data_IF_977006325071
#
_entry.id   IF_977006325071
#
_cell.length_a   1.000
_cell.length_b   1.000
_cell.length_c   1.000
_cell.angle_alpha   90.00
_cell.angle_beta   90.00
_cell.angle_gamma   90.00
#
_symmetry.space_group_name_H-M   'P 1'
#
loop_
_entity.id
_entity.type
_entity.pdbx_description
1 polymer ?
#
# COMPACT_ATOMS: atom_id res chain seq x y z
N UNK A 1 79.80 -43.53 -5.26
CA UNK A 1 78.98 -42.50 -4.32
C UNK A 1 78.97 -41.01 -4.66
N UNK A 2 78.10 -40.58 -5.55
CA UNK A 2 77.86 -39.34 -6.15
C UNK A 2 76.67 -38.64 -5.69
N UNK A 3 76.03 -38.32 -4.80
CA UNK A 3 74.82 -37.81 -4.51
C UNK A 3 74.46 -36.37 -4.45
N UNK A 4 74.19 -35.91 -5.89
CA UNK A 4 74.27 -33.89 -6.18
C UNK A 4 73.07 -33.40 -5.11
N UNK A 5 73.63 -32.71 -4.67
CA UNK A 5 72.26 -31.38 -3.73
C UNK A 5 71.85 -30.85 -4.29
N UNK A 6 70.09 -30.98 -4.45
CA UNK A 6 69.19 -30.33 -5.23
C UNK A 6 69.01 -28.86 -4.09
N UNK A 7 69.27 -28.19 -4.62
CA UNK A 7 69.42 -26.87 -3.55
C UNK A 7 67.79 -25.78 -3.62
N UNK A 8 67.24 -26.28 -2.49
CA UNK A 8 66.34 -25.45 -2.24
C UNK A 8 65.71 -24.06 -2.76
N UNK A 9 66.78 -23.08 -3.16
CA UNK A 9 66.77 -22.15 -3.12
C UNK A 9 66.14 -21.54 -4.25
N UNK A 10 66.13 -22.40 -4.98
CA UNK A 10 65.37 -22.48 -6.70
C UNK A 10 64.50 -22.26 -6.42
N UNK A 11 63.33 -23.18 -5.70
CA UNK A 11 61.93 -23.22 -5.36
C UNK A 11 61.29 -22.09 -4.98
N UNK A 12 62.10 -21.02 -3.85
CA UNK A 12 61.57 -20.30 -3.29
C UNK A 12 61.67 -18.91 -3.50
N UNK A 13 62.47 -18.49 -5.10
CA UNK A 13 62.38 -17.81 -5.91
C UNK A 13 61.36 -17.85 -6.74
N UNK A 14 60.86 -19.05 -7.48
CA UNK A 14 59.91 -19.14 -8.00
C UNK A 14 58.67 -18.73 -7.44
N UNK A 15 58.32 -19.28 -6.19
CA UNK A 15 57.53 -18.53 -5.41
C UNK A 15 57.20 -17.26 -4.85
N UNK A 16 58.37 -17.08 -4.73
CA UNK A 16 58.34 -15.19 -4.73
C UNK A 16 57.92 -14.24 -5.30
N UNK A 17 58.75 -14.87 -6.77
CA UNK A 17 58.10 -14.13 -8.13
C UNK A 17 56.64 -13.89 -8.28
N UNK A 18 56.02 -15.70 -8.10
CA UNK A 18 54.65 -15.70 -8.56
C UNK A 18 53.89 -14.74 -7.24
N UNK A 19 54.42 -14.96 -6.34
CA UNK A 19 53.30 -13.96 -5.04
C UNK A 19 53.54 -12.47 -5.30
N UNK A 20 54.35 -11.67 -6.19
CA UNK A 20 54.42 -10.82 -6.88
C UNK A 20 53.86 -10.23 -7.76
N UNK A 21 53.83 -11.34 -8.51
CA UNK A 21 53.49 -11.38 -9.61
C UNK A 21 51.79 -11.76 -10.10
N UNK A 22 51.06 -11.98 -8.67
CA UNK A 22 49.93 -12.10 -8.16
C UNK A 22 49.10 -10.73 -7.64
N UNK A 23 50.47 -9.86 -6.54
CA UNK A 23 50.37 -8.61 -5.73
C UNK A 23 50.32 -7.68 -6.67
N UNK A 24 50.57 -7.27 -8.10
CA UNK A 24 50.77 -6.44 -9.04
C UNK A 24 49.42 -6.59 -9.93
N UNK A 25 48.74 -7.67 -9.84
CA UNK A 25 46.93 -7.96 -10.61
C UNK A 25 45.81 -7.19 -9.70
N UNK A 26 46.21 -6.64 -8.23
CA UNK A 26 45.63 -6.08 -7.74
C UNK A 26 45.85 -4.52 -7.99
N UNK A 27 44.94 -4.37 -9.12
CA UNK A 27 44.66 -2.80 -9.62
C UNK A 27 43.92 -1.73 -8.48
N UNK A 28 44.88 -0.85 -8.38
CA UNK A 28 44.24 0.12 -8.24
C UNK A 28 43.35 0.87 -8.52
N UNK A 29 42.37 1.00 -8.15
CA UNK A 29 40.87 1.64 -8.60
C UNK A 29 41.25 2.84 -8.72
N UNK A 30 42.02 3.14 -10.44
CA UNK A 30 41.97 4.77 -10.65
C UNK A 30 40.59 5.60 -10.12
N UNK A 31 39.81 5.37 -11.06
CA UNK A 31 38.26 5.91 -10.38
C UNK A 31 37.51 4.89 -9.33
N UNK A 32 36.27 5.81 -8.51
CA UNK A 32 35.43 5.16 -7.62
C UNK A 32 34.26 5.37 -8.03
N UNK A 33 33.30 4.41 -8.31
CA UNK A 33 31.82 4.60 -8.60
C UNK A 33 31.37 4.61 -7.30
N UNK A 34 29.65 5.21 -6.74
CA UNK A 34 29.41 5.15 -5.78
C UNK A 34 27.85 5.41 -6.42
N UNK A 35 27.25 4.51 -6.74
CA UNK A 35 25.89 4.56 -6.71
C UNK A 35 25.01 5.27 -6.09
N UNK A 36 24.08 6.54 -5.87
CA UNK A 36 23.25 7.01 -4.87
C UNK A 36 21.59 7.25 -4.95
N UNK A 37 21.59 5.93 -6.00
CA UNK A 37 20.47 5.93 -6.39
C UNK A 37 19.36 5.04 -5.27
N UNK A 38 18.59 5.50 -4.75
CA UNK A 38 17.91 5.01 -4.06
C UNK A 38 16.90 3.87 -4.69
N UNK A 39 16.69 2.46 -3.72
CA UNK A 39 16.70 1.57 -4.15
C UNK A 39 15.21 1.27 -4.27
N UNK A 40 14.78 2.38 -3.84
CA UNK A 40 12.99 2.11 -4.02
C UNK A 40 13.09 3.64 -3.97
N UNK A 41 12.04 3.92 -5.14
CA UNK A 41 11.26 5.13 -5.79
C UNK A 41 9.97 5.58 -5.17
N UNK A 42 9.45 6.83 -4.84
CA UNK A 42 7.75 6.60 -4.92
C UNK A 42 7.66 6.78 -6.42
N UNK A 43 6.23 6.31 -6.61
CA UNK A 43 5.36 6.90 -8.10
C UNK A 43 4.86 7.89 -7.73
N UNK A 44 5.70 8.58 -8.97
CA UNK A 44 5.35 9.96 -9.52
C UNK A 44 4.30 10.04 -10.74
N UNK A 45 3.83 11.34 -11.01
CA UNK A 45 2.62 11.38 -11.86
C UNK A 45 3.28 11.45 -12.91
N UNK A 46 4.55 11.78 -13.41
CA UNK A 46 5.65 12.35 -14.89
C UNK A 46 6.11 10.82 -14.66
N UNK A 47 6.34 10.15 -13.81
CA UNK A 47 6.74 8.64 -14.31
C UNK A 47 8.15 9.06 -14.76
N UNK A 48 9.12 9.92 -14.25
CA UNK A 48 10.34 9.95 -14.51
C UNK A 48 11.47 10.18 -13.54
N UNK A 49 12.31 9.31 -13.50
CA UNK A 49 13.08 8.64 -12.38
C UNK A 49 14.24 9.53 -12.29
N UNK A 50 15.00 9.56 -11.20
CA UNK A 50 16.07 10.04 -11.57
C UNK A 50 17.31 9.01 -10.96
N UNK A 51 18.15 8.78 -11.38
CA UNK A 51 19.05 8.04 -11.42
C UNK A 51 20.92 8.85 -11.41
N UNK A 52 21.47 8.55 -10.17
CA UNK A 52 22.33 9.54 -9.54
C UNK A 52 23.62 8.46 -9.32
N UNK A 53 24.65 9.32 -9.69
CA UNK A 53 26.09 8.41 -9.73
C UNK A 53 27.39 9.37 -9.17
N UNK A 54 27.82 9.13 -8.20
CA UNK A 54 29.22 10.23 -8.13
C UNK A 54 30.51 9.06 -8.42
N UNK A 55 31.31 10.13 -9.27
CA UNK A 55 32.68 9.51 -9.82
C UNK A 55 33.92 10.29 -9.71
N UNK A 56 34.48 9.49 -8.43
CA UNK A 56 35.70 9.96 -7.84
C UNK A 56 36.68 9.48 -8.19
N UNK A 57 37.16 10.43 -9.28
CA UNK A 57 39.11 10.27 -9.74
C UNK A 57 40.03 9.98 -8.03
N UNK A 58 40.98 8.98 -8.29
CA UNK A 58 41.72 8.81 -7.19
C UNK A 58 43.36 9.35 -7.43
N UNK A 59 43.45 9.96 -8.97
CA UNK A 59 44.45 10.47 -9.00
C UNK A 59 44.33 12.11 -9.70
N UNK A 60 44.73 13.03 -10.54
CA UNK A 60 44.60 13.79 -11.15
C UNK A 60 45.60 13.46 -12.54
N UNK A 61 45.31 12.31 -12.90
CA UNK A 61 45.90 11.82 -14.23
C UNK A 61 44.37 11.11 -14.66
N UNK A 62 43.26 11.01 -14.48
CA UNK A 62 42.08 10.74 -14.83
C UNK A 62 41.67 11.95 -15.85
N UNK A 63 41.13 12.01 -16.83
CA UNK A 63 40.70 12.54 -17.74
C UNK A 63 39.72 12.29 -18.72
N UNK A 64 38.36 13.02 -19.78
CA UNK A 64 37.76 12.47 -20.15
C UNK A 64 36.18 11.58 -19.20
N UNK A 65 36.05 12.14 -18.65
CA UNK A 65 35.17 10.74 -17.53
C UNK A 65 33.53 11.01 -18.81
N UNK A 66 33.22 9.90 -19.06
CA UNK A 66 31.78 9.73 -19.79
C UNK A 66 30.99 8.64 -19.24
N UNK A 67 30.23 9.08 -18.15
CA UNK A 67 29.13 8.45 -17.68
C UNK A 67 27.94 8.02 -18.45
N UNK A 68 27.81 6.34 -18.36
CA UNK A 68 26.40 5.95 -18.56
C UNK A 68 25.95 5.23 -17.97
N UNK A 69 24.68 5.34 -17.75
CA UNK A 69 23.30 4.09 -17.14
C UNK A 69 23.41 3.34 -18.23
N UNK A 70 23.27 2.04 -18.16
CA UNK A 70 22.66 0.84 -18.86
C UNK A 70 21.26 0.65 -17.96
N UNK A 71 20.43 0.67 -18.82
CA UNK A 71 18.73 0.46 -18.65
C UNK A 71 18.57 -0.42 -19.62
N UNK A 72 17.60 -1.56 -18.99
CA UNK A 72 17.36 -2.76 -19.89
C UNK A 72 18.21 -3.00 -21.26
N UNK A 73 19.33 -3.07 -21.22
CA UNK A 73 20.57 -3.08 -22.17
C UNK A 73 20.96 -1.86 -23.18
N UNK A 74 20.40 -1.01 -22.93
CA UNK A 74 20.23 0.20 -23.18
C UNK A 74 21.15 1.39 -22.89
N UNK A 75 22.58 1.97 -23.40
CA UNK A 75 23.25 2.80 -22.92
C UNK A 75 23.03 4.11 -23.25
N UNK A 76 22.85 5.08 -21.91
CA UNK A 76 22.18 6.38 -22.23
C UNK A 76 23.67 6.98 -21.22
N UNK A 77 23.71 8.20 -21.55
CA UNK A 77 24.63 9.46 -21.54
C UNK A 77 24.21 9.80 -20.03
N UNK A 78 24.91 9.93 -19.16
CA UNK A 78 24.54 10.90 -17.86
C UNK A 78 24.87 12.65 -17.97
N UNK A 79 24.06 12.81 -17.41
CA UNK A 79 24.78 14.87 -17.21
C UNK A 79 25.13 15.13 -16.46
N UNK A 80 26.10 16.00 -16.14
CA UNK A 80 26.27 16.05 -14.94
C UNK A 80 26.31 17.26 -14.65
N UNK A 81 25.85 17.31 -13.26
CA UNK A 81 24.93 17.88 -11.72
C UNK A 81 25.57 19.41 -11.57
N UNK A 82 24.92 20.42 -11.65
CA UNK A 82 25.14 21.57 -11.46
C UNK A 82 25.58 21.75 -9.34
N UNK A 83 25.18 20.66 -8.80
CA UNK A 83 25.74 20.18 -7.65
C UNK A 83 27.30 20.15 -7.62
N UNK A 84 27.92 19.76 -8.76
CA UNK A 84 29.50 19.63 -8.85
C UNK A 84 29.72 18.76 -7.69
N UNK A 85 31.04 18.16 -7.58
CA UNK A 85 31.65 17.18 -7.13
C UNK A 85 31.72 15.66 -7.95
N UNK A 86 31.36 15.60 -8.97
CA UNK A 86 32.10 14.61 -9.62
C UNK A 86 30.27 13.78 -9.51
N UNK A 87 29.04 14.22 -9.25
CA UNK A 87 27.82 13.92 -9.21
C UNK A 87 27.57 13.79 -10.67
N UNK A 88 26.91 12.96 -11.46
CA UNK A 88 25.82 12.72 -13.06
C UNK A 88 24.71 12.58 -12.40
N UNK A 89 23.74 12.73 -13.32
CA UNK A 89 22.22 12.34 -13.04
C UNK A 89 21.52 11.88 -14.50
N UNK A 90 20.90 11.06 -14.21
CA UNK A 90 20.03 10.69 -15.24
C UNK A 90 18.60 10.78 -15.47
N UNK A 91 17.83 11.69 -16.15
CA UNK A 91 16.27 11.16 -16.01
C UNK A 91 15.35 10.24 -16.88
N UNK A 92 14.86 9.14 -16.20
CA UNK A 92 14.46 8.09 -17.33
C UNK A 92 13.14 8.27 -17.11
N UNK A 93 12.21 8.30 -18.14
CA UNK A 93 10.55 7.85 -17.99
C UNK A 93 10.02 6.47 -18.10
N UNK A 94 10.20 5.86 -16.86
CA UNK A 94 9.34 4.72 -16.60
C UNK A 94 7.80 4.14 -17.73
N UNK A 95 8.03 2.98 -18.63
CA UNK A 95 7.45 2.76 -19.25
C UNK A 95 5.84 2.64 -17.98
N UNK A 96 4.48 2.27 -18.41
CA UNK A 96 3.87 2.37 -18.06
C UNK A 96 3.28 0.62 -17.47
N UNK A 97 2.96 0.66 -15.55
CA UNK A 97 3.67 -0.97 -15.82
C UNK A 97 4.54 -1.43 -15.05
N UNK A 98 5.53 -0.74 -15.46
CA UNK A 98 6.65 -1.25 -15.10
C UNK A 98 7.01 -0.96 -12.96
N UNK A 99 7.13 -2.03 -12.57
CA UNK A 99 7.16 -1.64 -11.17
C UNK A 99 8.73 -1.88 -10.47
N UNK A 100 9.10 -2.06 -11.04
CA UNK A 100 10.90 -2.78 -11.25
C UNK A 100 11.70 -2.49 -12.67
N UNK A 101 12.82 -1.73 -12.18
CA UNK A 101 14.02 -1.67 -13.64
C UNK A 101 15.04 -2.23 -12.96
N UNK A 102 16.20 -2.53 -13.35
CA UNK A 102 17.27 -3.45 -13.52
C UNK A 102 18.33 -2.26 -14.46
N UNK A 103 19.19 -2.08 -14.00
CA UNK A 103 20.40 -1.03 -13.90
C UNK A 103 22.28 -1.35 -13.28
N UNK A 104 22.73 -0.66 -14.13
CA UNK A 104 24.13 -0.76 -13.64
C UNK A 104 25.03 0.93 -14.41
N UNK A 105 25.77 1.08 -13.65
CA UNK A 105 26.79 2.34 -14.56
C UNK A 105 27.91 1.95 -15.13
N UNK A 106 28.24 2.57 -16.49
CA UNK A 106 29.43 1.99 -17.02
C UNK A 106 30.34 4.15 -17.58
N UNK A 107 31.64 3.35 -16.44
CA UNK A 107 32.08 4.44 -17.06
C UNK A 107 33.49 4.58 -17.50
N UNK A 108 33.55 5.40 -19.06
CA UNK A 108 34.40 5.37 -19.57
C UNK A 108 35.59 6.36 -19.57
N UNK A 109 36.93 6.32 -19.59
CA UNK A 109 37.61 7.83 -19.11
C UNK A 109 39.01 7.68 -19.83
N UNK A 110 40.16 8.42 -19.58
CA UNK A 110 41.39 8.56 -20.09
C UNK A 110 42.30 8.28 -18.42
N UNK A 111 43.19 7.55 -18.70
CA UNK A 111 44.48 7.59 -17.91
C UNK A 111 45.83 8.45 -18.40
N UNK A 112 46.14 9.67 -17.76
CA UNK A 112 47.23 10.51 -18.68
C UNK A 112 48.35 9.47 -17.79
N UNK A 113 49.77 9.27 -18.36
CA UNK A 113 50.88 9.17 -18.34
C UNK A 113 51.74 8.96 -19.04
N UNK A 114 53.10 9.82 -18.98
CA UNK A 114 54.25 9.93 -20.40
C UNK A 114 53.56 10.04 -21.45
N UNK A 115 52.81 11.09 -21.41
CA UNK A 115 52.45 11.91 -22.81
C UNK A 115 51.09 11.09 -23.54
N UNK A 116 51.05 10.02 -23.07
CA UNK A 116 50.22 9.30 -23.45
C UNK A 116 48.58 9.10 -22.58
N UNK A 117 47.75 9.23 -23.77
CA UNK A 117 45.95 8.87 -23.42
C UNK A 117 45.52 7.14 -23.10
N UNK A 118 45.70 6.35 -22.20
CA UNK A 118 45.35 5.54 -22.36
C UNK A 118 43.70 5.07 -21.95
N UNK A 119 42.88 4.80 -22.93
CA UNK A 119 41.43 4.52 -22.23
C UNK A 119 40.87 3.36 -21.26
N UNK A 120 40.49 3.37 -20.68
CA UNK A 120 40.05 2.85 -19.35
C UNK A 120 38.25 2.69 -19.30
N UNK A 121 37.60 1.49 -19.10
CA UNK A 121 36.03 1.61 -17.91
C UNK A 121 36.37 1.11 -16.79
N UNK A 122 35.12 1.53 -16.05
CA UNK A 122 34.83 0.80 -14.84
C UNK A 122 33.10 0.74 -14.78
N UNK A 123 32.47 -0.24 -14.11
CA UNK A 123 31.18 -0.48 -13.79
C UNK A 123 31.07 -0.92 -12.79
N UNK A 124 29.29 -0.55 -12.26
CA UNK A 124 28.70 -0.85 -10.98
C UNK A 124 28.72 -2.38 -11.35
N UNK A 125 28.20 -2.90 -9.94
CA UNK A 125 27.23 -4.27 -9.90
C UNK A 125 25.78 -3.66 -10.58
N UNK A 126 25.28 -4.97 -11.06
CA UNK A 126 23.72 -4.41 -11.33
C UNK A 126 22.75 -4.57 -10.54
N UNK A 127 22.03 -3.41 -10.10
CA UNK A 127 21.27 -2.74 -9.28
C UNK A 127 19.83 -2.82 -9.31
N UNK A 128 18.49 -3.13 -8.75
CA UNK A 128 17.63 -3.36 -9.21
C UNK A 128 16.42 -1.83 -8.16
N UNK A 129 16.02 -0.64 -8.83
CA UNK A 129 15.22 0.03 -7.97
C UNK A 129 13.62 -0.54 -8.14
N UNK A 130 12.87 -0.81 -7.38
CA UNK A 130 11.28 -1.01 -6.98
C UNK A 130 10.66 0.57 -7.34
N UNK A 131 9.47 0.89 -7.76
CA UNK A 131 8.71 1.88 -7.68
C UNK A 131 7.37 1.36 -6.92
N UNK A 132 7.43 1.88 -5.73
CA UNK A 132 6.93 1.72 -4.94
C UNK A 132 5.70 3.07 -4.84
N UNK A 133 4.41 2.06 -5.30
CA UNK A 133 3.12 2.71 -5.75
C UNK A 133 1.69 2.74 -4.54
N UNK A 134 2.17 2.58 -3.21
CA UNK A 134 1.25 2.53 -2.06
C UNK A 134 1.95 2.59 -0.84
N UNK A 135 1.93 3.99 -0.54
CA UNK A 135 2.46 3.87 1.57
C UNK A 135 1.76 5.48 1.56
N UNK A 136 1.89 5.25 2.98
CA UNK A 136 0.92 5.90 3.88
C UNK A 136 -0.21 5.84 3.92
N UNK A 137 -1.36 5.16 4.75
CA UNK A 137 -2.53 4.97 4.90
C UNK A 137 -2.95 5.58 6.59
N UNK A 138 -3.78 5.97 6.09
CA UNK A 138 -3.77 7.09 7.85
C UNK A 138 -5.65 7.38 7.67
N UNK A 139 -6.18 7.07 8.89
CA UNK A 139 -7.46 7.11 8.70
C UNK A 139 -7.38 8.62 9.53
N UNK A 140 -8.80 9.66 8.65
CA UNK A 140 -8.85 11.02 8.93
C UNK A 140 -9.55 10.76 10.38
N UNK A 141 -10.11 9.67 10.65
CA UNK A 141 -10.51 10.09 12.41
C UNK A 141 -10.92 8.40 12.90
N UNK A 142 -10.07 8.10 13.95
CA UNK A 142 -9.87 6.87 14.33
C UNK A 142 -11.49 6.70 15.31
N UNK A 143 -12.40 7.06 15.30
CA UNK A 143 -13.82 7.30 16.13
C UNK A 143 -14.99 7.85 15.37
N UNK A 144 -15.85 6.75 15.65
CA UNK A 144 -17.37 6.87 15.05
C UNK A 144 -18.77 6.83 14.99
N UNK A 145 -19.63 6.96 15.14
CA UNK A 145 -20.95 5.78 15.03
C UNK A 145 -21.13 5.10 14.01
N UNK A 146 -21.83 3.83 14.12
CA UNK A 146 -22.49 3.29 13.30
C UNK A 146 -22.90 4.13 11.85
N UNK A 147 -22.59 3.91 10.04
CA UNK A 147 -22.90 4.71 9.36
C UNK A 147 -22.14 5.62 9.28
N UNK A 148 -21.40 6.54 10.02
CA UNK A 148 -20.25 7.44 9.65
C UNK A 148 -19.31 7.24 8.80
N UNK A 149 -19.22 8.47 6.96
CA UNK A 149 -18.38 7.91 6.68
C UNK A 149 -17.01 8.41 7.39
N UNK A 150 -15.92 7.60 6.53
CA UNK A 150 -14.71 8.51 7.33
C UNK A 150 -13.66 8.23 6.28
N UNK A 151 -12.86 9.01 5.89
CA UNK A 151 -11.69 9.20 4.61
C UNK A 151 -10.71 8.21 5.25
N UNK A 152 -10.53 7.80 4.07
CA UNK A 152 -8.71 6.96 4.64
C UNK A 152 -7.31 7.95 3.33
N UNK A 153 -7.01 8.29 3.90
CA UNK A 153 -5.42 9.25 2.96
C UNK A 153 -4.55 8.43 2.72
N UNK A 154 -4.37 8.54 1.45
CA UNK A 154 -3.04 7.35 1.17
C UNK A 154 -2.54 7.85 -0.48
N UNK A 155 -1.98 6.67 -0.69
CA UNK A 155 -1.15 7.03 -2.49
C UNK A 155 -1.87 5.20 -2.64
N UNK A 156 -1.91 5.36 -4.19
CA UNK A 156 -1.80 4.01 -5.19
C UNK A 156 -2.95 3.08 -4.72
N UNK A 157 -4.27 3.69 -4.19
CA UNK A 157 -5.71 3.48 -4.39
C UNK A 157 -6.18 3.39 -5.37
N UNK A 158 -6.64 1.85 -5.42
CA UNK A 158 -7.48 1.22 -6.80
C UNK A 158 -9.41 0.98 -6.54
N UNK A 159 -10.03 1.06 -7.67
CA UNK A 159 -11.43 1.00 -7.34
C UNK A 159 -11.85 -0.49 -6.18
N UNK A 160 -10.64 -1.76 -6.79
CA UNK A 160 -10.84 -2.83 -6.23
C UNK A 160 -10.83 -2.91 -4.41
N UNK A 161 -10.04 -1.78 -4.40
CA UNK A 161 -9.45 -1.84 -2.91
C UNK A 161 -10.84 -1.77 -1.28
N UNK A 162 -10.72 -2.24 -0.93
CA UNK A 162 -11.76 -2.38 0.79
C UNK A 162 -11.36 -2.41 1.65
N UNK A 163 -12.11 -1.43 2.61
CA UNK A 163 -11.52 -1.26 4.07
C UNK A 163 -12.60 -2.36 4.88
N UNK A 164 -11.94 -2.97 5.66
CA UNK A 164 -12.38 -4.07 6.53
C UNK A 164 -11.81 -4.14 8.40
N UNK A 165 -12.71 -4.04 8.98
CA UNK A 165 -12.99 -4.14 10.43
C UNK A 165 -12.67 -5.95 10.78
N UNK A 166 -10.96 -6.27 11.70
CA UNK A 166 -11.08 -7.56 12.35
C UNK A 166 -11.60 -8.27 10.72
N UNK A 167 -11.23 -7.96 9.54
CA UNK A 167 -11.29 -8.57 8.45
C UNK A 167 -12.40 -9.19 7.91
N UNK A 168 -13.88 -8.20 8.55
CA UNK A 168 -14.68 -8.34 8.18
C UNK A 168 -15.01 -6.79 7.19
N UNK A 169 -15.41 -7.01 6.27
CA UNK A 169 -15.08 -6.16 4.73
C UNK A 169 -16.24 -4.91 5.21
N UNK A 170 -16.24 -3.56 4.79
CA UNK A 170 -17.03 -2.70 5.36
C UNK A 170 -17.50 -2.10 3.38
N UNK A 171 -18.43 -1.28 3.43
CA UNK A 171 -18.74 -0.77 2.16
C UNK A 171 -17.55 0.64 2.56
N UNK A 172 -16.74 0.81 0.87
CA UNK A 172 -15.52 1.30 0.84
C UNK A 172 -15.93 1.55 -0.72
N UNK A 173 -15.59 3.49 -0.75
CA UNK A 173 -15.85 4.14 -2.01
C UNK A 173 -15.13 4.52 -2.29
N UNK A 174 -14.57 4.47 -3.31
CA UNK A 174 -12.86 5.21 -3.98
C UNK A 174 -13.36 6.19 -4.38
N UNK A 175 -12.91 7.64 -4.20
CA UNK A 175 -12.54 8.49 -4.28
C UNK A 175 -11.92 9.15 -5.48
N UNK A 176 -10.32 8.69 -5.18
CA UNK A 176 -9.33 9.18 -6.26
C UNK A 176 -8.03 7.95 -5.70
N UNK A 177 -6.84 8.17 -6.55
CA UNK A 177 -5.89 7.15 -6.24
C UNK A 177 -5.34 7.60 -5.16
N UNK A 178 -5.19 9.05 -4.33
CA UNK A 178 -4.94 9.36 -3.01
C UNK A 178 -6.05 9.36 -2.05
N UNK A 179 -7.37 8.60 -2.35
CA UNK A 179 -8.14 8.86 -0.85
C UNK A 179 -9.14 7.62 -1.00
N UNK A 180 -9.56 6.82 -0.50
CA UNK A 180 -10.58 6.43 0.01
C UNK A 180 -11.83 6.58 1.02
N UNK A 181 -13.17 6.75 1.51
CA UNK A 181 -14.03 6.50 1.99
C UNK A 181 -14.06 5.19 2.45
N UNK A 182 -15.03 5.10 3.37
CA UNK A 182 -15.78 3.80 4.38
C UNK A 182 -17.19 4.55 4.89
N UNK A 183 -17.96 3.75 4.90
CA UNK A 183 -19.16 3.82 6.22
C UNK A 183 -18.55 3.21 7.58
N UNK A 184 -18.74 3.45 9.02
CA UNK A 184 -18.52 2.44 9.86
C UNK A 184 -20.00 1.52 10.23
N UNK A 185 -19.52 0.13 9.78
CA UNK A 185 -20.31 -0.80 10.16
C UNK A 185 -21.06 -1.24 11.00
N UNK A 186 -22.03 -1.96 11.25
CA UNK A 186 -23.04 -1.61 12.49
C UNK A 186 -22.35 -3.21 13.33
N UNK A 187 -21.16 -2.90 13.57
CA UNK A 187 -20.47 -3.86 14.60
C UNK A 187 -20.75 -3.62 16.03
N UNK A 188 -20.43 -4.44 17.06
CA UNK A 188 -20.43 -3.95 18.26
C UNK A 188 -19.73 -2.42 18.86
N UNK A 189 -20.53 -2.01 19.09
CA UNK A 189 -19.81 -0.48 20.09
C UNK A 189 -19.19 -0.65 21.34
N UNK A 190 -18.83 0.46 21.27
CA UNK A 190 -17.39 0.78 22.65
C UNK A 190 -16.32 0.01 22.63
N UNK A 191 -16.36 -0.98 21.11
CA UNK A 191 -14.73 -1.66 21.23
C UNK A 191 -14.18 -0.90 20.18
N UNK A 192 -12.50 -1.57 20.01
CA UNK A 192 -11.68 -1.07 19.63
C UNK A 192 -11.55 -2.31 18.14
N UNK A 193 -11.00 -1.80 16.75
CA UNK A 193 -11.37 -2.78 15.37
C UNK A 193 -9.64 -2.54 15.01
N UNK A 194 -9.37 -3.68 14.86
CA UNK A 194 -8.09 -3.12 13.97
C UNK A 194 -8.78 -2.64 12.34
N UNK A 195 -8.51 -2.06 11.67
CA UNK A 195 -8.87 -1.44 10.40
C UNK A 195 -7.51 -1.63 9.04
N UNK A 196 -8.01 -2.40 8.54
CA UNK A 196 -6.82 -2.76 7.42
C UNK A 196 -7.69 -2.41 6.10
N UNK A 197 -6.39 -1.81 4.43
CA UNK A 197 -7.06 -2.47 3.94
C UNK A 197 -6.93 -3.50 3.44
N UNK A 198 -7.96 -4.43 2.70
CA UNK A 198 -7.72 -5.37 1.88
C UNK A 198 -7.34 -4.83 0.12
N UNK A 199 -6.21 -5.43 -0.12
CA UNK A 199 -6.04 -5.51 -1.93
C UNK A 199 -5.65 -6.61 -2.63
N UNK A 200 -5.87 -6.50 -3.99
CA UNK A 200 -5.39 -7.85 -4.58
C UNK A 200 -3.51 -7.96 -4.43
N UNK A 201 -2.99 -7.03 -3.76
CA UNK A 201 -1.59 -7.21 -3.64
C UNK A 201 -1.17 -7.26 -1.76
N UNK A 202 -2.50 -7.79 -1.34
CA UNK A 202 -2.63 -8.51 -0.21
C UNK A 202 -3.00 -7.26 0.83
N UNK A 203 -2.91 -7.83 2.46
CA UNK A 203 -3.51 -6.97 3.26
C UNK A 203 -2.39 -5.74 4.09
N UNK A 204 -3.20 -4.01 4.31
CA UNK A 204 -2.22 -3.64 4.51
C UNK A 204 -2.86 -2.94 6.01
N UNK A 205 -2.47 -2.96 6.86
CA UNK A 205 -2.37 -2.17 8.24
C UNK A 205 -3.08 -0.79 7.94
N UNK A 206 -4.44 -0.34 8.69
CA UNK A 206 -4.70 1.26 8.08
C UNK A 206 -4.67 1.55 9.73
N UNK A 207 -4.80 1.13 10.56
CA UNK A 207 -4.56 1.58 12.27
C UNK A 207 -5.85 0.81 12.83
N UNK A 208 -6.03 1.60 14.12
CA UNK A 208 -7.38 1.35 15.24
C UNK A 208 -8.78 2.05 14.87
N UNK A 209 -9.69 1.40 14.71
CA UNK A 209 -10.91 2.60 14.75
C UNK A 209 -12.22 1.83 16.01
N UNK A 210 -12.69 2.79 16.61
CA UNK A 210 -13.29 2.22 17.88
C UNK A 210 -15.27 3.06 17.52
N UNK A 211 -15.89 1.99 17.49
CA UNK A 211 -17.05 2.36 17.01
C UNK A 211 -18.08 2.77 18.22
N UNK A 212 -18.49 4.37 18.17
CA UNK A 212 -19.15 4.83 19.16
C UNK A 212 -20.67 4.59 19.48
N UNK A 213 -21.17 4.26 20.82
CA UNK A 213 -23.20 3.77 20.51
C UNK A 213 -23.86 4.74 20.04
N UNK A 214 -24.85 3.88 19.02
CA UNK A 214 -25.39 5.04 18.37
C UNK A 214 -26.78 4.43 18.94
N UNK A 215 -27.96 5.53 19.53
CA UNK A 215 -29.22 4.64 19.72
C UNK A 215 -29.71 4.78 18.39
N UNK A 216 -31.16 3.49 17.83
CA UNK A 216 -32.39 3.93 17.23
C UNK A 216 -33.66 3.60 18.30
N UNK A 217 -34.66 4.44 18.10
CA UNK A 217 -35.89 4.32 18.47
C UNK A 217 -36.46 3.94 17.09
N UNK A 218 -37.72 2.86 17.43
CA UNK A 218 -38.25 2.22 16.58
C UNK A 218 -39.75 2.06 17.32
N UNK A 219 -41.10 2.62 16.14
CA UNK A 219 -42.22 2.61 16.50
C UNK A 219 -42.87 2.14 15.49
N UNK A 220 -44.21 1.29 16.17
CA UNK A 220 -44.31 1.11 17.21
C UNK A 220 -43.36 -0.09 18.25
N UNK A 221 -43.00 -0.05 18.75
CA UNK A 221 -41.84 -0.74 19.58
C UNK A 221 -42.24 -2.68 20.01
N UNK A 222 -43.03 -2.73 19.54
CA UNK A 222 -43.62 -4.57 19.24
C UNK A 222 -45.04 -4.13 18.04
N UNK A 223 -44.95 -5.44 17.47
CA UNK A 223 -46.12 -5.44 16.63
C UNK A 223 -47.01 -6.71 16.79
N UNK A 224 -48.30 -6.58 16.67
CA UNK A 224 -49.03 -7.84 16.56
C UNK A 224 -49.75 -8.06 15.09
N UNK A 225 -49.91 -9.06 14.24
CA UNK A 225 -50.30 -8.57 12.97
C UNK A 225 -50.81 -10.11 12.60
N UNK A 226 -52.30 -10.23 11.87
CA UNK A 226 -52.02 -11.44 11.19
C UNK A 226 -51.79 -12.04 10.24
N UNK A 227 -51.53 -12.89 9.69
CA UNK A 227 -51.36 -13.62 8.30
C UNK A 227 -51.34 -12.49 7.42
N UNK A 228 -50.97 -12.08 5.90
CA UNK A 228 -51.59 -10.74 5.15
C UNK A 228 -51.59 -9.33 5.75
N UNK A 229 -51.46 -9.18 7.02
CA UNK A 229 -51.82 -7.85 7.64
C UNK A 229 -50.54 -6.79 7.18
N UNK A 230 -50.36 -5.44 7.32
CA UNK A 230 -49.17 -4.64 7.22
C UNK A 230 -49.28 -3.83 8.45
N UNK A 231 -48.48 -3.59 8.78
CA UNK A 231 -47.84 -2.29 9.84
C UNK A 231 -46.83 -1.12 8.99
N UNK A 232 -46.81 0.29 9.25
CA UNK A 232 -45.63 1.10 9.39
C UNK A 232 -44.95 0.88 10.58
N UNK A 233 -43.28 0.32 10.17
CA UNK A 233 -42.42 0.36 11.48
C UNK A 233 -41.67 2.09 10.86
N UNK A 234 -41.89 2.74 12.08
CA UNK A 234 -40.93 4.11 11.81
C UNK A 234 -39.25 3.63 12.65
N UNK A 235 -38.41 3.95 11.81
CA UNK A 235 -37.04 4.06 12.83
C UNK A 235 -36.46 5.37 12.61
N UNK A 236 -36.30 5.77 14.11
CA UNK A 236 -35.37 6.72 14.12
C UNK A 236 -34.12 6.96 14.92
N UNK A 237 -33.06 7.68 13.95
CA UNK A 237 -31.67 8.13 14.37
C UNK A 237 -31.75 9.47 15.28
N UNK A 238 -30.86 9.37 16.10
CA UNK A 238 -30.32 10.87 17.39
C UNK A 238 -30.08 11.64 16.49
N UNK A 239 -29.56 11.88 15.38
CA UNK A 239 -28.60 12.45 14.56
C UNK A 239 -29.05 11.96 12.90
N UNK A 240 -29.32 13.39 11.70
CA UNK A 240 -28.97 12.86 10.59
C UNK A 240 -28.13 11.86 9.70
N UNK A 241 -28.56 11.58 9.17
CA UNK A 241 -28.32 10.02 8.30
C UNK A 241 -26.73 10.68 7.51
N UNK A 242 -25.73 10.41 7.50
CA UNK A 242 -25.16 10.80 6.39
C UNK A 242 -24.67 10.83 5.06
N UNK A 243 -23.93 11.15 4.25
CA UNK A 243 -23.83 11.11 3.07
C UNK A 243 -24.00 9.68 2.39
N UNK A 244 -25.10 9.39 1.63
CA UNK A 244 -25.41 8.05 1.36
C UNK A 244 -26.28 6.97 2.17
N UNK A 245 -26.86 8.09 3.38
CA UNK A 245 -27.43 7.04 4.09
C UNK A 245 -26.95 6.46 5.13
N UNK A 246 -27.82 5.90 6.14
CA UNK A 246 -27.80 4.83 7.05
C UNK A 246 -28.52 3.61 7.07
N UNK A 247 -27.41 2.10 6.78
CA UNK A 247 -27.87 0.98 6.66
C UNK A 247 -28.09 0.75 8.02
N UNK A 248 -29.53 0.37 8.44
CA UNK A 248 -29.80 -0.87 9.28
C UNK A 248 -30.02 -2.04 9.06
N UNK A 249 -29.03 -2.70 9.35
CA UNK A 249 -28.66 -4.24 9.78
C UNK A 249 -29.66 -4.97 10.36
N UNK A 250 -31.30 -5.34 10.15
CA UNK A 250 -31.72 -6.06 10.58
C UNK A 250 -32.10 -7.45 10.60
N UNK A 251 -31.80 -8.39 11.48
CA UNK A 251 -32.24 -9.90 11.08
C UNK A 251 -33.13 -10.18 11.90
N UNK A 252 -33.93 -11.08 12.25
CA UNK A 252 -35.42 -11.65 12.72
C UNK A 252 -34.91 -13.59 12.89
N UNK A 253 -35.18 -14.02 13.94
CA UNK A 253 -35.49 -15.39 14.19
C UNK A 253 -36.99 -16.32 13.44
N UNK A 254 -37.43 -15.36 12.96
CA UNK A 254 -38.58 -16.14 12.55
C UNK A 254 -38.66 -15.41 11.09
N UNK A 255 -37.96 -15.85 10.08
CA UNK A 255 -37.79 -15.15 8.61
C UNK A 255 -39.09 -15.62 7.76
N UNK A 256 -39.80 -16.73 7.85
CA UNK A 256 -40.78 -17.44 7.54
C UNK A 256 -42.34 -16.40 7.85
N UNK A 257 -41.92 -15.70 9.29
CA UNK A 257 -43.11 -14.67 9.59
C UNK A 257 -43.35 -13.01 9.48
N UNK A 258 -41.75 -12.17 8.75
CA UNK A 258 -41.87 -10.98 8.83
C UNK A 258 -41.22 -10.96 7.08
N UNK A 259 -42.14 -9.99 6.39
CA UNK A 259 -41.71 -9.71 5.58
C UNK A 259 -41.82 -8.31 5.34
N UNK A 260 -40.49 -7.79 4.92
CA UNK A 260 -40.05 -6.16 5.07
C UNK A 260 -38.87 -6.17 4.10
N UNK A 261 -38.95 -5.18 4.01
CA UNK A 261 -37.74 -4.40 2.55
C UNK A 261 -36.52 -4.18 3.62
N UNK A 262 -35.42 -3.95 2.86
CA UNK A 262 -34.21 -3.74 3.45
C UNK A 262 -34.30 -1.87 4.22
N UNK A 263 -33.86 -1.67 5.22
CA UNK A 263 -34.20 -0.63 5.91
C UNK A 263 -33.04 0.62 6.03
N UNK A 264 -32.90 1.51 4.65
CA UNK A 264 -31.96 2.84 5.03
C UNK A 264 -32.28 4.04 5.33
N UNK A 265 -31.77 4.50 6.16
CA UNK A 265 -32.54 6.20 6.95
C UNK A 265 -31.90 6.61 5.56
N UNK A 266 -32.45 7.77 4.64
CA UNK A 266 -31.62 8.40 3.46
C UNK A 266 -31.10 9.43 4.11
N UNK A 267 -30.16 9.98 3.24
CA UNK A 267 -29.07 11.29 3.73
C UNK A 267 -29.59 12.42 4.20
N UNK A 268 -29.32 12.87 5.40
CA UNK A 268 -30.01 14.23 5.91
C UNK A 268 -31.26 13.87 6.54
N UNK A 269 -31.95 12.57 6.84
CA UNK A 269 -33.14 12.09 7.15
C UNK A 269 -32.56 11.83 8.74
N UNK A 270 -33.30 12.02 9.55
CA UNK A 270 -33.34 11.19 10.82
C UNK A 270 -34.13 10.29 10.90
N UNK A 271 -34.64 9.91 10.38
CA UNK A 271 -35.91 8.91 10.23
C UNK A 271 -36.86 8.07 8.81
N UNK A 272 -37.10 6.52 8.64
CA UNK A 272 -37.74 5.81 7.65
C UNK A 272 -38.62 5.21 8.45
N UNK A 273 -39.91 5.08 7.32
CA UNK A 273 -40.74 4.21 7.59
C UNK A 273 -40.76 3.32 6.82
N UNK A 274 -40.74 2.24 7.26
CA UNK A 274 -41.07 0.73 6.51
C UNK A 274 -42.49 -0.11 6.39
N UNK A 275 -42.81 -0.37 5.20
CA UNK A 275 -44.40 -1.64 5.75
C UNK A 275 -43.44 -2.79 5.90
N UNK A 276 -43.92 -3.43 7.33
CA UNK A 276 -43.96 -4.72 7.20
C UNK A 276 -45.42 -5.43 7.25
N UNK A 277 -45.50 -6.57 6.43
CA UNK A 277 -46.52 -7.65 6.75
C UNK A 277 -45.98 -9.02 7.28
N UNK A 278 -47.10 -9.50 7.38
CA UNK A 278 -47.69 -10.72 8.45
C UNK A 278 -47.18 -11.93 7.43
N UNK A 279 -46.05 -12.65 7.30
CA UNK A 279 -46.52 -14.13 7.10
C UNK A 279 -47.20 -15.56 7.37
N UNK A 280 -46.06 -16.48 7.70
CA UNK A 280 -46.84 -17.51 8.49
C UNK A 280 -47.26 -17.08 9.86
N UNK A 281 -48.11 -17.50 10.53
CA UNK A 281 -48.31 -17.88 12.05
C UNK A 281 -46.40 -17.70 12.46
N UNK A 282 -46.16 -17.05 13.66
CA UNK A 282 -45.47 -17.18 14.35
C UNK A 282 -44.89 -16.04 15.18
N UNK A 283 -43.97 -16.52 16.58
CA UNK A 283 -43.25 -15.57 17.03
C UNK A 283 -42.18 -15.46 17.67
N UNK A 284 -41.61 -14.08 17.15
CA UNK A 284 -39.79 -13.61 17.49
C UNK A 284 -39.97 -12.52 17.39
N UNK A 285 -39.11 -11.81 16.76
CA UNK A 285 -38.17 -10.75 17.22
C UNK A 285 -37.59 -10.35 16.27
N UNK A 286 -37.42 -8.83 15.46
CA UNK A 286 -36.25 -8.04 15.05
C UNK A 286 -35.26 -7.54 15.51
N UNK A 287 -34.24 -7.92 15.11
CA UNK A 287 -32.68 -7.23 15.77
C UNK A 287 -31.94 -6.38 15.17
N UNK A 288 -31.63 -5.58 15.64
CA UNK A 288 -30.75 -4.05 15.02
C UNK A 288 -29.11 -4.18 15.72
N UNK A 289 -28.37 -4.60 15.21
CA UNK A 289 -26.79 -4.72 15.89
C UNK A 289 -25.68 -3.48 15.62
N UNK A 290 -25.11 -3.18 16.64
CA UNK A 290 -24.66 -1.77 16.52
C UNK A 290 -25.11 -0.27 17.11
N UNK A 291 -26.57 -0.72 17.46
CA UNK A 291 -27.47 0.30 17.79
C UNK A 291 -27.54 -0.37 19.37
N UNK A 292 -28.03 0.92 20.40
CA UNK A 292 -28.62 0.74 21.45
C UNK A 292 -27.39 0.39 22.91
N UNK A 293 -27.57 -0.24 23.44
CA UNK A 293 -26.29 -0.55 24.66
C UNK A 293 -25.80 -2.45 23.66
N UNK A 294 -26.07 -1.92 22.70
CA UNK A 294 -25.28 -3.42 21.73
C UNK A 294 -26.21 -3.89 20.48
N UNK A 295 -27.42 -3.61 20.76
CA UNK A 295 -29.07 -4.54 20.00
C UNK A 295 -30.00 -3.82 20.48
N UNK A 296 -30.71 -3.39 19.85
CA UNK A 296 -31.97 -3.12 19.80
C UNK A 296 -33.35 -4.17 19.07
N UNK A 297 -34.24 -4.86 20.06
CA UNK A 297 -35.18 -5.46 19.80
C UNK A 297 -36.51 -5.38 19.79
N UNK A 298 -37.23 -5.47 18.15
CA UNK A 298 -38.56 -5.64 18.36
C UNK A 298 -39.06 -6.93 18.12
N UNK A 299 -40.14 -6.62 19.25
CA UNK A 299 -41.07 -8.00 19.33
C UNK A 299 -42.07 -8.39 18.11
N UNK A 300 -42.27 -9.25 17.73
CA UNK A 300 -43.38 -9.69 16.66
C UNK A 300 -43.86 -10.82 16.56
N UNK A 301 -45.09 -10.29 16.67
CA UNK A 301 -46.40 -12.30 16.69
C UNK A 301 -47.10 -11.09 15.53
N UNK A 302 -47.18 -12.96 15.02
CA UNK A 302 -47.74 -12.97 13.52
C UNK A 302 -48.75 -14.27 13.84
N UNK A 303 -50.68 -14.40 14.13
CA UNK A 303 -51.21 -14.96 14.07
C UNK A 303 -52.42 -15.22 12.49
N UNK A 304 -52.42 -16.54 12.82
CA UNK A 304 -53.34 -17.06 11.63
C UNK A 304 -54.68 -16.06 11.58
N UNK A 305 -55.24 -16.30 10.12
CA UNK A 305 -56.01 -15.26 9.80
C UNK A 305 -57.81 -15.31 10.56
#
# INVERSE_FOLDING_TARGET
MHTNPFSPARKIIAWLAATIVLGLLAGCDTVTLTDLTPRSMAENPSQIYTFSLRVTPRTNTVSGIVPNIILDGKSHVMRKSPLGGGLYEFEYQLPAGWDKIAYYYLVNFNVEGNNVLTPRETYTQVETVQIVRRYVLSLEVNRGPVGARISVLGRGFTPQDQIQFNGSPTRTNFESPNALSFYVPALEANRNYQVALASPAGNSPVGTFRIDPSSVNVSPSSSQLRTGDRTSLTFTLPHPAPAGGTLLDIATDVPESVIMPEVIVPQGQTYVTVTVEGGKPGTGSLFLKGFGSGEVTVPVTIVAK
#
